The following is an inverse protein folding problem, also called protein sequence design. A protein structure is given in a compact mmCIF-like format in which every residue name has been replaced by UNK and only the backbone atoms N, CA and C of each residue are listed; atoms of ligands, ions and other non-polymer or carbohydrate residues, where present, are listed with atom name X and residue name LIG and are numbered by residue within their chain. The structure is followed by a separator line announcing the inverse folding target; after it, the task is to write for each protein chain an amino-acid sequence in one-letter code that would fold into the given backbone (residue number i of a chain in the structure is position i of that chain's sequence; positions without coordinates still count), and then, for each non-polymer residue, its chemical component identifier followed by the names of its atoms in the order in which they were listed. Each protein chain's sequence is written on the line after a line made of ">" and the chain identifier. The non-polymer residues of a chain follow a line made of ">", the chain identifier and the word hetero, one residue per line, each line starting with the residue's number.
data_IF_579814422568
#
_entry.id   IF_579814422568
#
_cell.length_a   1.000
_cell.length_b   1.000
_cell.length_c   1.000
_cell.angle_alpha   90.00
_cell.angle_beta   90.00
_cell.angle_gamma   90.00
#
_symmetry.space_group_name_H-M   'P 1'
#
loop_
_entity.id
_entity.type
_entity.pdbx_description
1 polymer ?
#
# COMPACT_ATOMS: atom_id res chain seq x y z
N UNK A 1 9.16 3.12 19.68
CA UNK A 1 8.34 2.29 18.94
C UNK A 1 7.09 2.98 17.90
N UNK A 2 7.12 2.46 16.60
CA UNK A 2 6.13 3.24 15.78
C UNK A 2 5.29 2.16 15.30
N UNK A 3 4.01 2.76 15.10
CA UNK A 3 2.52 1.87 14.46
C UNK A 3 3.10 0.77 13.76
N UNK A 4 3.98 0.90 13.10
CA UNK A 4 4.58 -0.34 11.73
C UNK A 4 4.45 -1.42 12.89
N UNK A 5 5.29 -1.86 13.97
CA UNK A 5 5.20 -2.73 14.81
C UNK A 5 3.79 -3.82 15.09
N UNK A 6 2.90 -3.18 15.28
CA UNK A 6 1.43 -3.73 14.88
C UNK A 6 1.08 -4.17 14.18
N UNK A 7 1.06 -3.45 12.83
CA UNK A 7 0.93 -3.77 11.30
C UNK A 7 1.56 -2.79 10.55
N UNK A 8 1.68 -3.78 9.38
CA UNK A 8 2.77 -2.92 7.85
C UNK A 8 2.03 -1.80 7.65
N UNK A 9 0.52 -1.95 7.41
CA UNK A 9 -0.63 -1.16 6.72
C UNK A 9 -1.36 -0.57 7.71
N UNK A 10 -1.89 -1.18 9.08
CA UNK A 10 -2.90 -0.50 10.28
C UNK A 10 -4.30 -0.29 9.10
N UNK A 11 -4.10 -1.17 8.05
CA UNK A 11 -5.63 -1.35 7.14
C UNK A 11 -7.09 -1.71 7.81
N UNK A 12 -7.05 -2.71 9.00
CA UNK A 12 -7.87 -2.86 9.93
C UNK A 12 -8.32 -1.55 10.33
N UNK A 13 -8.06 -0.50 10.37
CA UNK A 13 -8.39 0.80 11.38
C UNK A 13 -9.21 1.64 10.41
N UNK A 14 -9.80 1.38 9.01
CA UNK A 14 -10.76 1.62 8.35
C UNK A 14 -12.11 0.42 7.91
N UNK A 15 -12.30 -0.07 9.17
CA UNK A 15 -13.27 -0.45 8.69
C UNK A 15 -14.25 0.21 8.90
N UNK A 16 -15.36 0.07 8.00
CA UNK A 16 -16.77 0.66 8.27
C UNK A 16 -16.87 1.68 7.19
N UNK A 17 -15.63 1.61 6.03
CA UNK A 17 -15.73 2.54 5.39
C UNK A 17 -16.06 1.64 4.06
N UNK A 18 -16.89 2.59 2.95
CA UNK A 18 -17.27 1.74 1.93
C UNK A 18 -16.08 1.46 0.81
N UNK A 19 -15.13 2.28 0.80
CA UNK A 19 -13.91 2.02 0.11
C UNK A 19 -12.85 2.53 0.48
N UNK A 20 -11.78 1.59 0.40
CA UNK A 20 -10.58 1.72 0.64
C UNK A 20 -9.46 1.36 0.17
N UNK A 21 -8.29 2.34 -0.34
CA UNK A 21 -7.20 2.16 -1.26
C UNK A 21 -5.73 2.23 0.03
N UNK A 22 -5.36 1.38 0.21
CA UNK A 22 -4.32 0.55 0.86
C UNK A 22 -3.07 0.67 -0.16
N UNK A 23 -1.80 1.68 0.69
CA UNK A 23 -0.52 1.60 -0.01
C UNK A 23 0.12 0.99 0.64
N UNK A 24 1.08 -0.49 0.18
CA UNK A 24 1.74 -1.03 0.62
C UNK A 24 2.96 -0.89 -0.06
N UNK A 25 4.35 0.33 -0.06
CA UNK A 25 5.58 0.02 -0.92
C UNK A 25 6.49 -1.26 -0.75
N UNK A 26 5.99 -2.00 0.66
CA UNK A 26 7.48 -2.80 0.90
C UNK A 26 7.02 -3.91 1.03
N UNK A 27 5.41 -3.61 0.49
CA UNK A 27 5.06 -5.65 0.30
C UNK A 27 4.80 -6.39 1.12
N UNK A 28 5.07 -7.31 1.00
CA UNK A 28 4.96 -8.64 2.25
C UNK A 28 5.97 -8.58 3.02
N UNK A 29 7.17 -7.86 2.89
CA UNK A 29 8.37 -7.53 3.80
C UNK A 29 7.84 -6.05 4.84
N UNK A 30 7.05 -5.69 4.46
CA UNK A 30 6.53 -4.89 5.57
C UNK A 30 6.70 -4.99 6.92
N UNK A 31 6.41 -5.83 7.61
CA UNK A 31 6.25 -6.56 9.20
C UNK A 31 6.29 -7.51 9.01
N UNK A 32 6.89 -8.48 10.13
CA UNK A 32 6.94 -10.04 11.10
C UNK A 32 6.39 -10.19 11.54
N UNK A 33 5.47 -9.10 12.37
CA UNK A 33 4.68 -9.32 13.47
C UNK A 33 3.08 -9.17 13.60
N UNK A 34 2.57 -8.71 12.25
CA UNK A 34 0.91 -8.13 12.42
C UNK A 34 0.34 -9.11 11.42
N UNK A 35 -0.26 -9.29 10.81
CA UNK A 35 -1.13 -9.69 9.42
C UNK A 35 -0.86 -8.90 8.45
N UNK A 36 -0.71 -9.74 7.67
CA UNK A 36 -0.27 -9.21 6.20
C UNK A 36 -0.91 -8.39 5.51
N UNK A 37 -0.92 -7.66 4.55
CA UNK A 37 -1.43 -6.60 4.12
C UNK A 37 -2.97 -7.56 2.68
N UNK A 38 -2.53 -8.49 2.46
CA UNK A 38 -3.29 -9.35 2.00
C UNK A 38 -4.60 -9.86 2.78
N UNK A 39 -4.72 -10.06 3.83
CA UNK A 39 -5.31 -10.70 5.04
C UNK A 39 -5.80 -9.55 5.33
N UNK A 40 -5.72 -8.59 5.68
CA UNK A 40 -6.71 -7.02 6.12
C UNK A 40 -7.09 -6.76 4.98
N UNK A 41 -6.58 -6.57 3.57
CA UNK A 41 -7.59 -6.27 2.60
C UNK A 41 -8.79 -7.36 2.44
N UNK A 42 -8.48 -8.69 2.26
CA UNK A 42 -9.54 -9.55 2.65
C UNK A 42 -10.34 -9.22 3.98
N UNK A 43 -10.29 -9.22 4.82
CA UNK A 43 -11.50 -8.66 6.18
C UNK A 43 -12.16 -7.71 5.75
N UNK A 44 -11.56 -6.53 5.16
CA UNK A 44 -12.09 -5.59 4.96
C UNK A 44 -13.33 -5.70 3.64
N UNK A 45 -12.92 -6.62 2.89
CA UNK A 45 -14.02 -6.90 1.56
C UNK A 45 -14.86 -7.66 2.18
N UNK A 46 -14.27 -8.98 2.99
CA UNK A 46 -15.38 -9.05 3.46
C UNK A 46 -16.40 -8.69 4.55
N UNK A 47 -16.38 -7.30 5.31
CA UNK A 47 -17.24 -6.19 5.72
C UNK A 47 -18.52 -5.84 4.85
N UNK A 48 -17.78 -5.93 3.46
CA UNK A 48 -18.51 -5.07 2.27
C UNK A 48 -17.46 -4.06 1.93
N UNK A 49 -16.81 -3.55 2.29
CA UNK A 49 -15.55 -2.59 1.49
C UNK A 49 -15.18 -3.12 0.40
N UNK A 50 -15.09 -2.03 -0.76
CA UNK A 50 -14.43 -1.81 -2.10
C UNK A 50 -12.70 -1.91 -1.61
N UNK A 51 -12.37 -2.27 -2.00
CA UNK A 51 -10.79 -2.30 -1.61
C UNK A 51 -9.43 -2.31 -2.76
N UNK A 52 -8.57 -1.54 -2.61
CA UNK A 52 -7.73 -1.85 -4.12
C UNK A 52 -6.27 -1.66 -2.97
N UNK A 53 -5.61 -2.35 -3.12
CA UNK A 53 -3.72 -2.53 -2.78
C UNK A 53 -2.86 -2.39 -3.82
N UNK A 54 -2.30 -1.62 -3.43
CA UNK A 54 -0.93 -0.75 -4.42
C UNK A 54 0.32 -0.78 -3.20
N UNK A 55 0.85 -1.97 -3.86
CA UNK A 55 2.05 -2.40 -3.87
C UNK A 55 3.23 -1.67 -4.40
N UNK A 56 4.19 -1.42 -4.32
CA UNK A 56 5.06 -1.18 -5.36
C UNK A 56 5.76 -1.75 -6.46
N UNK A 57 5.78 -1.45 -7.99
CA UNK A 57 6.15 -2.19 -9.11
C UNK A 57 7.44 -2.17 -9.06
N UNK A 58 7.58 -3.19 -10.39
CA UNK A 58 9.34 -3.79 -9.91
C UNK A 58 10.22 -2.30 -10.42
N UNK A 59 9.56 -1.29 -11.05
CA UNK A 59 10.69 0.13 -10.65
C UNK A 59 11.06 1.27 -9.47
N UNK A 60 9.96 0.36 -8.81
CA UNK A 60 9.85 1.40 -7.49
C UNK A 60 10.29 0.51 -6.64
N UNK A 61 10.34 -0.65 -6.76
CA UNK A 61 11.02 -1.68 -5.90
C UNK A 61 12.13 -1.71 -5.67
N UNK A 62 12.60 -1.62 -7.10
CA UNK A 62 14.05 -1.40 -7.33
C UNK A 62 14.97 -0.09 -7.15
N UNK A 63 13.68 0.82 -7.32
CA UNK A 63 14.44 2.18 -6.35
C UNK A 63 14.42 2.17 -4.81
N UNK A 64 13.64 1.50 -4.31
CA UNK A 64 13.79 1.64 -3.03
C UNK A 64 14.61 0.64 -2.29
N UNK A 65 15.24 -0.65 -3.40
CA UNK A 65 16.44 -1.57 -2.78
C UNK A 65 16.13 -2.32 -1.65
N UNK A 66 17.03 -2.69 -1.34
CA UNK A 66 17.36 -3.82 -0.15
C UNK A 66 17.18 -2.88 1.24
N UNK A 67 17.67 -1.83 1.33
CA UNK A 67 17.88 -0.86 2.34
C UNK A 67 17.06 0.36 2.32
N UNK A 68 15.43 -0.24 3.08
CA UNK A 68 14.40 1.51 2.62
C UNK A 68 15.26 2.62 3.66
N UNK A 69 16.07 2.57 4.17
CA UNK A 69 16.79 4.11 4.92
C UNK A 69 17.97 4.42 4.43
N UNK A 70 18.17 3.81 3.53
CA UNK A 70 19.18 4.40 2.52
C UNK A 70 19.25 5.58 1.92
N UNK A 71 19.51 7.13 2.42
CA UNK A 71 19.21 8.22 2.17
C UNK A 71 19.20 8.29 0.44
N UNK A 72 20.26 7.83 -0.19
CA UNK A 72 20.47 7.77 -1.42
C UNK A 72 19.03 7.13 -2.48
N UNK A 73 18.53 6.65 -1.80
CA UNK A 73 16.88 5.59 -2.05
C UNK A 73 16.24 6.50 -2.53
N UNK A 74 15.41 7.70 -2.01
CA UNK A 74 14.99 9.01 -0.98
C UNK A 74 14.57 9.69 -2.52
N UNK A 75 15.19 10.00 -3.62
CA UNK A 75 14.77 10.59 -4.91
C UNK A 75 14.52 9.70 -5.91
N UNK A 76 15.21 8.74 -6.12
CA UNK A 76 14.71 7.97 -7.00
C UNK A 76 13.39 6.78 -6.70
N UNK A 77 13.38 6.67 -5.54
CA UNK A 77 11.99 5.59 -5.14
C UNK A 77 10.69 7.18 -5.49
N UNK A 78 10.84 8.20 -4.99
CA UNK A 78 9.91 9.36 -5.17
C UNK A 78 9.68 9.49 -6.51
N UNK A 79 10.49 9.76 -7.37
CA UNK A 79 10.20 9.43 -9.25
C UNK A 79 9.71 8.05 -9.64
N UNK A 80 9.89 7.09 -9.19
CA UNK A 80 9.44 5.89 -9.70
C UNK A 80 7.98 5.51 -9.03
N UNK A 81 7.88 6.21 -7.92
CA UNK A 81 6.67 5.79 -7.53
C UNK A 81 5.37 6.86 -7.63
N UNK A 82 5.71 8.18 -8.26
CA UNK A 82 5.06 8.99 -9.18
C UNK A 82 4.79 8.50 -9.98
N UNK A 83 5.85 7.79 -11.13
CA UNK A 83 5.42 7.62 -12.12
C UNK A 83 4.16 6.39 -12.22
N UNK A 84 4.32 5.12 -11.13
CA UNK A 84 3.72 4.14 -10.89
C UNK A 84 2.00 4.64 -10.72
N UNK A 85 2.00 5.97 -9.63
CA UNK A 85 0.50 6.45 -9.38
C UNK A 85 -0.01 7.34 -10.65
N UNK A 86 0.97 7.70 -11.28
CA UNK A 86 -0.02 8.08 -12.77
C UNK A 86 -0.45 7.16 -13.68
N UNK A 87 0.39 6.15 -13.76
CA UNK A 87 -0.19 4.99 -14.57
C UNK A 87 -1.84 4.45 -14.08
N UNK A 88 -1.73 3.73 -12.55
CA UNK A 88 -2.44 3.97 -11.50
C UNK A 88 -3.90 4.53 -11.06
N UNK A 89 -3.79 6.04 -11.86
CA UNK A 89 -5.01 6.73 -11.36
C UNK A 89 -6.05 6.59 -11.92
N UNK A 90 -5.95 6.40 -12.84
CA UNK A 90 -7.51 5.88 -13.88
C UNK A 90 -7.84 4.50 -12.80
N UNK A 91 -7.51 3.70 -12.69
CA UNK A 91 -7.91 2.67 -11.75
C UNK A 91 -8.24 2.70 -9.97
N UNK A 92 -7.53 3.91 -9.70
CA UNK A 92 -7.77 4.33 -8.23
C UNK A 92 -9.13 5.26 -8.55
N UNK A 93 -9.01 6.31 -9.44
CA UNK A 93 -10.68 7.06 -9.82
C UNK A 93 -11.65 5.86 -9.87
N UNK A 94 -11.74 5.14 -10.98
CA UNK A 94 -12.45 4.40 -10.83
C UNK A 94 -13.50 3.69 -9.57
N UNK A 95 -12.47 3.15 -8.65
CA UNK A 95 -12.93 2.70 -7.47
C UNK A 95 -13.83 3.82 -6.12
N UNK A 96 -13.60 5.00 -6.87
CA UNK A 96 -14.29 6.29 -6.34
C UNK A 96 -15.87 7.27 -7.42
N UNK A 97 -15.88 6.43 -8.95
CA UNK A 97 -16.65 6.61 -10.00
C UNK A 97 -17.70 6.36 -9.69
N UNK A 98 -18.37 5.20 -8.24
CA UNK A 98 -19.62 3.89 -8.56
C UNK A 98 -20.15 4.30 -7.51
N UNK A 99 -21.46 5.04 -7.20
CA UNK A 99 -22.27 5.10 -6.30
C UNK A 99 -23.52 4.87 -7.26
#
# INVERSE_FOLDING_TARGET
>A
MDGGVRSGTNADLARGYDRILILNPLGANANAFGAGTASEAAALEQEGSQVLVIAADRASATAIGLNPLDPTTRRPSALAGRTQGRELAASVAALWSHA
#
